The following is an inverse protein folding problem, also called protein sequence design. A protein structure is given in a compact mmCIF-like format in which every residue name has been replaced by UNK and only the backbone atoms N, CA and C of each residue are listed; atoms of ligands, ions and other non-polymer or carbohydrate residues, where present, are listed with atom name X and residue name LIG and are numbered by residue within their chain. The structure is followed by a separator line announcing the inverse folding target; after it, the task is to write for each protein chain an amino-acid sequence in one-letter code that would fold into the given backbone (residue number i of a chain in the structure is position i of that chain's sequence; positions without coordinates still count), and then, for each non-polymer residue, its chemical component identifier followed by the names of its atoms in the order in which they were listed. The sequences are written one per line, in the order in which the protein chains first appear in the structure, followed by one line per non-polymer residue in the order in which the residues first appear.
data_IF_998006697885
#
_entry.id   IF_998006697885
#
_cell.length_a   1.000
_cell.length_b   1.000
_cell.length_c   1.000
_cell.angle_alpha   90.00
_cell.angle_beta   90.00
_cell.angle_gamma   90.00
#
_symmetry.space_group_name_H-M   'P 1'
#
loop_
_entity.id
_entity.type
_entity.pdbx_description
1 polymer ?
#
# COMPACT_ATOMS: atom_id res chain seq x y z
N UNK A 1 -15.83 7.87 -10.92
CA UNK A 1 -17.13 7.39 -11.45
C UNK A 1 -17.52 7.46 -12.44
N UNK A 2 -17.93 6.48 -13.09
CA UNK A 2 -19.02 6.96 -14.68
C UNK A 2 -19.80 7.75 -13.91
N UNK A 3 -20.49 8.67 -14.48
CA UNK A 3 -21.60 9.19 -14.32
C UNK A 3 -22.91 8.24 -15.20
N UNK A 4 -23.76 7.25 -14.41
CA UNK A 4 -24.78 6.76 -14.83
C UNK A 4 -26.43 7.54 -15.05
N UNK A 5 -26.55 8.34 -16.34
CA UNK A 5 -27.71 8.75 -17.16
C UNK A 5 -28.69 7.59 -17.47
N UNK A 6 -28.33 6.45 -17.64
CA UNK A 6 -29.26 5.61 -17.98
C UNK A 6 -29.98 4.81 -17.08
N UNK A 7 -30.99 4.05 -17.05
CA UNK A 7 -31.94 3.28 -16.24
C UNK A 7 -31.11 1.37 -16.33
N UNK A 8 -30.00 1.66 -17.04
CA UNK A 8 -29.76 0.28 -17.21
C UNK A 8 -27.61 0.85 -16.87
N UNK A 9 -27.26 -0.66 -16.53
CA UNK A 9 -25.90 -0.58 -16.53
C UNK A 9 -25.49 -1.98 -17.15
N UNK A 10 -24.39 -1.93 -18.10
CA UNK A 10 -23.50 -3.14 -18.39
C UNK A 10 -22.08 -3.37 -18.01
N UNK A 11 -22.06 -4.22 -17.29
CA UNK A 11 -20.65 -4.14 -16.54
C UNK A 11 -20.25 -5.66 -17.60
N UNK A 12 -18.69 -5.74 -18.69
CA UNK A 12 -18.38 -6.48 -18.91
C UNK A 12 -17.08 -7.41 -17.57
N UNK A 13 -17.63 -8.40 -17.05
CA UNK A 13 -17.12 -9.09 -16.12
C UNK A 13 -15.92 -9.56 -16.69
N UNK A 14 -15.51 -10.30 -17.72
CA UNK A 14 -14.26 -10.81 -18.30
C UNK A 14 -13.37 -9.46 -17.59
N UNK A 15 -13.69 -8.56 -18.02
CA UNK A 15 -12.70 -7.01 -17.90
C UNK A 15 -12.73 -6.57 -16.85
N UNK A 16 -13.44 -6.52 -16.14
CA UNK A 16 -13.67 -6.77 -14.59
C UNK A 16 -12.81 -7.61 -14.12
N UNK A 17 -12.98 -8.94 -14.16
CA UNK A 17 -11.20 -10.03 -13.68
C UNK A 17 -10.49 -9.71 -14.39
N UNK A 18 -9.79 -9.25 -15.32
CA UNK A 18 -8.63 -8.71 -15.31
C UNK A 18 -8.31 -7.13 -14.49
N UNK A 19 -9.10 -6.35 -14.62
CA UNK A 19 -9.18 -5.44 -13.62
C UNK A 19 -8.97 -5.41 -12.21
N UNK A 20 -9.93 -6.07 -11.73
CA UNK A 20 -10.17 -6.70 -10.24
C UNK A 20 -8.37 -6.10 -9.39
N UNK A 21 -9.16 -5.04 -8.70
CA UNK A 21 -7.90 -4.24 -8.40
C UNK A 21 -7.55 -4.84 -6.93
N UNK A 22 -5.73 -4.83 -7.48
CA UNK A 22 -5.26 -5.60 -5.81
C UNK A 22 -5.54 -4.36 -4.69
N UNK A 23 -6.42 -4.97 -3.79
CA UNK A 23 -6.59 -4.43 -2.34
C UNK A 23 -5.74 -4.90 -1.92
N UNK A 24 -4.29 -4.25 -1.15
CA UNK A 24 -3.35 -4.28 -0.29
C UNK A 24 -4.17 -4.51 0.89
N UNK A 25 -5.14 -5.17 1.62
CA UNK A 25 -5.16 -5.60 2.88
C UNK A 25 -4.27 -6.75 2.85
N UNK A 26 -3.95 -6.77 3.49
CA UNK A 26 -2.88 -7.78 4.59
C UNK A 26 -3.95 -8.93 5.31
N UNK A 27 -3.96 -9.82 5.14
CA UNK A 27 -5.46 -10.80 5.73
C UNK A 27 -4.84 -12.22 5.45
N UNK A 28 -4.28 -12.58 6.84
CA UNK A 28 -4.13 -14.32 7.35
C UNK A 28 -5.78 -14.31 7.67
N UNK A 29 -6.18 -15.23 7.58
CA UNK A 29 -7.32 -16.24 7.87
C UNK A 29 -6.59 -16.73 8.71
N UNK A 30 -6.26 -16.57 10.31
CA UNK A 30 -5.45 -17.33 11.22
C UNK A 30 -4.40 -17.04 10.56
N UNK A 31 -3.57 -18.28 10.93
CA UNK A 31 -2.05 -18.40 10.50
C UNK A 31 -1.79 -18.11 9.11
N UNK A 32 -2.61 -18.53 8.13
CA UNK A 32 -2.53 -18.52 6.49
C UNK A 32 -3.02 -17.76 5.81
N UNK A 33 -2.27 -17.29 5.06
CA UNK A 33 -2.79 -16.68 3.67
C UNK A 33 -4.15 -16.56 3.39
N UNK A 34 -5.06 -15.25 3.26
CA UNK A 34 -6.56 -15.43 2.99
C UNK A 34 -6.74 -15.66 1.54
N UNK A 35 -7.58 -16.73 1.18
CA UNK A 35 -7.57 -16.66 -0.42
C UNK A 35 -8.34 -16.32 -1.42
N UNK A 36 -8.97 -14.77 -0.71
CA UNK A 36 -9.78 -13.89 -1.41
C UNK A 36 -8.42 -12.78 -1.25
N UNK A 37 -7.46 -12.51 -1.50
CA UNK A 37 -6.51 -11.98 -1.23
C UNK A 37 -5.67 -12.49 -2.71
N UNK A 38 -5.27 -13.55 -3.19
CA UNK A 38 -4.73 -14.24 -4.14
C UNK A 38 -6.27 -14.01 -5.59
N UNK A 39 -7.31 -13.61 -5.34
CA UNK A 39 -8.10 -14.13 -6.20
C UNK A 39 -8.38 -12.51 -6.57
N UNK A 40 -8.41 -11.65 -5.90
CA UNK A 40 -9.23 -10.61 -6.09
C UNK A 40 -11.03 -10.40 -5.77
N UNK A 41 -11.11 -9.13 -6.19
CA UNK A 41 -12.42 -9.30 -5.78
C UNK A 41 -13.59 -9.82 -6.74
N UNK A 42 -13.57 -10.47 -7.99
CA UNK A 42 -14.18 -11.32 -8.65
C UNK A 42 -13.07 -12.33 -8.68
N UNK A 43 -13.61 -13.72 -9.25
CA UNK A 43 -13.33 -15.02 -9.57
C UNK A 43 -14.19 -15.97 -9.83
N UNK A 44 -13.51 -16.78 -10.92
CA UNK A 44 -14.45 -18.09 -11.52
C UNK A 44 -15.07 -18.84 -10.57
N UNK A 45 -16.84 -18.86 -11.12
CA UNK A 45 -17.83 -19.94 -9.60
C UNK A 45 -18.03 -19.12 -8.19
N UNK A 46 -17.42 -18.00 -8.77
CA UNK A 46 -17.55 -17.05 -7.10
C UNK A 46 -19.12 -16.36 -7.25
N UNK A 47 -19.71 -16.05 -5.87
CA UNK A 47 -21.24 -15.32 -6.35
C UNK A 47 -20.79 -14.14 -5.23
N UNK A 48 -21.35 -13.43 -5.86
CA UNK A 48 -21.43 -12.03 -5.15
C UNK A 48 -22.40 -11.09 -5.48
N UNK A 49 -22.63 -10.19 -4.58
CA UNK A 49 -23.79 -9.06 -4.33
C UNK A 49 -23.41 -8.00 -4.76
N UNK A 50 -24.04 -7.23 -5.58
CA UNK A 50 -23.95 -5.58 -6.21
C UNK A 50 -24.72 -4.43 -5.31
N UNK A 51 -24.36 -3.09 -5.26
CA UNK A 51 -25.30 -2.12 -5.13
C UNK A 51 -24.79 -0.91 -5.82
N UNK A 52 -25.92 -0.02 -6.02
CA UNK A 52 -25.45 1.61 -6.82
C UNK A 52 -25.57 2.20 -5.58
N UNK A 53 -24.56 3.17 -5.80
CA UNK A 53 -25.04 4.63 -4.22
C UNK A 53 -25.28 5.48 -5.03
N UNK A 54 -26.21 6.50 -5.23
CA UNK A 54 -26.04 7.75 -5.34
C UNK A 54 -25.55 8.71 -4.61
N UNK A 55 -25.03 9.89 -5.30
CA UNK A 55 -24.25 11.05 -4.97
C UNK A 55 -24.89 11.85 -5.87
N UNK A 56 -24.52 13.32 -4.82
CA UNK A 56 -25.01 14.52 -5.24
C UNK A 56 -24.00 15.29 -6.24
N UNK A 57 -24.13 16.39 -6.65
CA UNK A 57 -22.98 17.38 -7.36
C UNK A 57 -21.99 17.38 -7.25
N UNK A 58 -21.97 17.65 -5.69
CA UNK A 58 -20.63 18.06 -4.56
C UNK A 58 -20.11 16.41 -4.10
N UNK A 59 -20.66 15.30 -4.68
CA UNK A 59 -19.78 13.95 -4.47
C UNK A 59 -20.45 13.38 -2.68
N UNK A 60 -21.52 14.20 -2.03
CA UNK A 60 -21.63 13.53 -1.25
C UNK A 60 -22.83 12.47 -1.40
N UNK A 61 -23.06 11.25 -0.38
CA UNK A 61 -23.77 10.09 -0.35
C UNK A 61 -25.17 10.29 -0.63
N UNK A 62 -26.28 10.30 -1.51
CA UNK A 62 -27.79 10.81 -1.77
C UNK A 62 -28.50 9.09 -1.17
N UNK A 63 -28.33 8.07 -1.30
CA UNK A 63 -28.31 7.05 -1.07
C UNK A 63 -27.61 5.84 -1.72
N UNK A 64 -28.04 4.49 -0.87
CA UNK A 64 -27.41 2.89 -1.89
C UNK A 64 -28.63 2.40 -2.27
N UNK A 65 -28.60 1.47 -2.82
CA UNK A 65 -29.49 0.60 -2.93
C UNK A 65 -29.51 -0.73 -1.71
N UNK A 66 -28.26 -0.71 -1.43
CA UNK A 66 -28.12 -1.85 0.06
C UNK A 66 -28.95 -1.08 1.44
N UNK A 67 -29.34 -0.05 1.21
CA UNK A 67 -30.18 0.32 2.06
C UNK A 67 -29.08 0.97 3.70
N UNK A 68 -29.65 1.54 4.22
CA UNK A 68 -29.46 2.20 6.12
C UNK A 68 -29.58 1.33 6.64
N UNK A 69 -29.41 0.14 7.36
CA UNK A 69 -29.26 -0.98 8.39
C UNK A 69 -30.39 -1.51 7.44
N UNK A 70 -30.29 -2.19 6.77
CA UNK A 70 -30.92 -3.54 6.14
C UNK A 70 -30.09 -4.79 6.43
N UNK A 71 -31.00 -5.13 7.60
CA UNK A 71 -30.43 -7.20 7.59
C UNK A 71 -32.01 -7.08 6.08
N UNK A 72 -31.19 -7.39 4.92
CA UNK A 72 -31.39 -7.96 4.10
C UNK A 72 -30.70 -9.48 4.29
N UNK A 73 -31.62 -10.44 4.77
CA UNK A 73 -30.91 -11.69 4.24
C UNK A 73 -30.67 -11.76 3.39
N UNK A 74 -29.60 -12.93 3.06
CA UNK A 74 -28.31 -13.65 2.13
C UNK A 74 -29.97 -13.58 0.85
N UNK A 75 -31.03 -13.77 1.25
CA UNK A 75 -31.90 -14.52 -0.25
C UNK A 75 -32.71 -13.06 -0.63
N UNK A 76 -32.51 -11.85 -0.32
CA UNK A 76 -32.80 -10.54 -0.96
C UNK A 76 -32.14 -9.72 -1.39
N UNK A 77 -30.37 -10.54 -1.05
CA UNK A 77 -29.23 -9.74 -1.95
C UNK A 77 -29.16 -9.80 -3.04
N UNK A 78 -29.15 -8.81 -4.43
CA UNK A 78 -28.73 -8.83 -5.70
C UNK A 78 -27.84 -9.37 -6.47
N UNK A 79 -27.62 -10.78 -6.29
CA UNK A 79 -26.74 -12.15 -6.50
C UNK A 79 -26.73 -12.13 -7.72
N UNK A 80 -25.06 -12.39 -8.26
CA UNK A 80 -24.98 -12.90 -9.51
C UNK A 80 -23.50 -13.80 -9.11
N UNK A 81 -23.33 -14.70 -10.21
CA UNK A 81 -22.53 -15.77 -10.39
C UNK A 81 -21.37 -15.47 -11.13
N UNK A 82 -20.29 -15.84 -11.38
CA UNK A 82 -19.02 -15.60 -12.50
C UNK A 82 -19.47 -17.51 -13.02
N UNK A 83 -19.56 -17.01 -14.10
CA UNK A 83 -19.49 -18.10 -15.24
C UNK A 83 -18.28 -19.19 -15.07
N UNK A 84 -18.31 -20.35 -14.68
CA UNK A 84 -17.13 -21.34 -14.65
C UNK A 84 -16.91 -21.42 -13.50
N UNK A 85 -15.97 -22.94 -13.64
CA UNK A 85 -15.34 -23.38 -12.00
C UNK A 85 -14.19 -23.27 -11.82
N UNK A 86 -13.43 -22.97 -10.53
CA UNK A 86 -12.18 -23.29 -9.72
C UNK A 86 -11.56 -24.10 -10.56
N UNK A 87 -10.30 -24.14 -10.69
CA UNK A 87 -9.29 -24.67 -11.15
C UNK A 87 -9.21 -25.55 -10.26
N UNK A 88 -8.52 -27.27 -10.29
CA UNK A 88 -8.09 -27.59 -9.33
C UNK A 88 -7.10 -27.00 -8.93
N UNK A 89 -6.03 -26.14 -8.77
CA UNK A 89 -4.92 -25.24 -8.53
C UNK A 89 -5.85 -24.31 -7.72
N UNK A 90 -6.94 -23.82 -8.27
CA UNK A 90 -7.77 -22.55 -7.22
C UNK A 90 -8.17 -23.23 -6.33
N UNK A 91 -9.31 -24.43 -6.43
CA UNK A 91 -9.60 -25.83 -5.33
C UNK A 91 -8.90 -25.48 -4.13
N UNK A 92 -7.71 -25.90 -4.69
CA UNK A 92 -6.73 -26.26 -3.64
C UNK A 92 -6.13 -25.24 -2.71
N UNK A 93 -6.13 -23.53 -3.18
CA UNK A 93 -6.05 -22.60 -2.52
C UNK A 93 -7.02 -22.00 -1.78
N UNK A 94 -8.49 -22.00 -2.21
CA UNK A 94 -9.30 -22.27 -1.18
C UNK A 94 -9.95 -23.57 -0.37
N UNK A 95 -9.40 -24.26 -0.20
CA UNK A 95 -8.60 -25.44 0.95
C UNK A 95 -7.54 -25.04 1.54
N UNK A 96 -7.30 -24.04 1.09
CA UNK A 96 -5.59 -23.55 2.36
C UNK A 96 -4.73 -24.43 1.86
N UNK A 97 -4.60 -25.46 0.95
CA UNK A 97 -3.74 -26.45 0.59
C UNK A 97 -2.65 -25.91 -0.37
N UNK A 98 -1.71 -24.50 0.52
CA UNK A 98 -0.85 -23.99 -0.52
C UNK A 98 -0.13 -24.70 -1.21
N UNK A 99 0.65 -25.66 -1.07
CA UNK A 99 1.91 -26.49 -1.24
C UNK A 99 1.45 -27.16 -1.98
N UNK A 100 -0.27 -27.76 -2.12
CA UNK A 100 -0.60 -28.61 -3.40
C UNK A 100 -0.71 -27.47 -4.45
N UNK A 101 -1.34 -26.69 -3.92
CA UNK A 101 -1.95 -25.14 -4.94
C UNK A 101 -0.70 -25.38 -5.69
N UNK A 102 0.77 -24.47 -5.63
CA UNK A 102 2.13 -24.37 -5.70
C UNK A 102 2.04 -25.15 -6.64
N UNK A 103 1.96 -26.84 -6.13
CA UNK A 103 2.71 -28.20 -7.66
C UNK A 103 1.83 -27.74 -8.38
N UNK A 104 0.26 -27.53 -8.16
CA UNK A 104 -0.42 -27.89 -9.15
C UNK A 104 -0.34 -26.31 -10.91
N UNK A 105 -0.27 -25.33 -9.80
CA UNK A 105 0.20 -23.98 -10.96
C UNK A 105 1.79 -24.20 -11.58
N UNK A 106 2.30 -24.91 -11.04
CA UNK A 106 3.55 -24.95 -11.29
C UNK A 106 3.75 -26.25 -12.82
N UNK A 107 2.92 -26.96 -12.51
CA UNK A 107 2.43 -28.13 -13.41
C UNK A 107 1.68 -27.20 -14.62
N UNK A 108 0.70 -27.01 -14.44
CA UNK A 108 -0.01 -26.00 -15.35
C UNK A 108 0.86 -24.94 -16.29
N UNK A 109 1.97 -24.75 -16.09
CA UNK A 109 2.75 -23.80 -16.93
C UNK A 109 4.39 -24.57 -16.88
N UNK A 110 4.51 -26.31 -16.64
CA UNK A 110 5.13 -26.92 -17.29
C UNK A 110 4.34 -27.17 -19.30
N UNK A 111 2.96 -27.56 -18.67
CA UNK A 111 1.95 -27.76 -20.08
C UNK A 111 1.99 -26.54 -20.79
N UNK A 112 2.03 -25.08 -20.28
CA UNK A 112 1.59 -23.75 -20.60
C UNK A 112 2.53 -23.10 -20.47
N UNK A 113 3.69 -22.25 -20.44
CA UNK A 113 4.66 -21.54 -19.74
C UNK A 113 3.73 -20.41 -19.77
N UNK A 114 3.11 -20.27 -20.78
CA UNK A 114 2.24 -18.55 -20.94
C UNK A 114 0.93 -18.40 -20.21
N UNK A 115 0.48 -19.55 -19.12
CA UNK A 115 -0.59 -19.10 -18.92
C UNK A 115 -0.60 -18.04 -17.57
N UNK A 116 -0.95 -17.60 -17.68
CA UNK A 116 -1.27 -15.89 -17.08
C UNK A 116 -1.97 -16.09 -15.77
N UNK A 117 -2.74 -17.16 -15.55
CA UNK A 117 -3.48 -16.92 -14.13
C UNK A 117 -2.46 -18.16 -13.41
N UNK A 118 -2.15 -18.79 -13.50
CA UNK A 118 -0.89 -19.49 -13.12
C UNK A 118 0.02 -18.56 -12.67
N UNK A 119 0.73 -17.98 -13.33
CA UNK A 119 1.85 -16.75 -13.13
C UNK A 119 1.26 -16.01 -12.20
N UNK A 120 0.27 -15.32 -12.52
CA UNK A 120 -0.42 -14.28 -11.52
C UNK A 120 -0.68 -14.92 -9.92
N UNK A 121 -1.05 -16.26 -9.76
CA UNK A 121 -1.10 -17.17 -8.64
C UNK A 121 -0.03 -17.37 -8.10
N UNK A 122 1.28 -17.63 -8.53
CA UNK A 122 2.59 -18.04 -8.13
C UNK A 122 2.71 -16.78 -7.27
N UNK A 123 2.96 -15.30 -8.78
CA UNK A 123 3.57 -13.96 -8.52
C UNK A 123 2.88 -14.01 -6.85
N UNK A 124 1.52 -13.79 -6.56
CA UNK A 124 0.68 -13.48 -5.53
C UNK A 124 1.38 -14.43 -4.08
N UNK A 125 1.13 -15.27 -4.32
CA UNK A 125 1.85 -16.68 -2.92
C UNK A 125 3.09 -16.28 -2.60
N UNK A 126 3.84 -16.46 -3.73
CA UNK A 126 5.33 -15.87 -3.23
C UNK A 126 5.39 -14.43 -2.59
N UNK A 127 4.57 -13.18 -3.29
CA UNK A 127 4.77 -11.64 -2.99
C UNK A 127 4.33 -11.89 -1.62
N UNK A 128 3.35 -12.17 -1.16
CA UNK A 128 2.46 -11.87 0.27
C UNK A 128 3.09 -13.35 1.40
N UNK A 129 3.65 -14.37 1.04
CA UNK A 129 3.89 -15.50 1.46
C UNK A 129 2.92 -16.59 2.31
N UNK A 130 3.12 -17.37 2.44
CA UNK A 130 1.89 -18.13 2.90
C UNK A 130 1.46 -18.01 4.71
N UNK A 131 2.60 -17.76 4.92
CA UNK A 131 2.28 -16.84 6.58
C UNK A 131 2.93 -15.47 6.76
N UNK A 132 2.63 -15.20 7.93
CA UNK A 132 3.94 -14.10 7.87
C UNK A 132 5.20 -14.06 8.17
N UNK A 133 5.55 -12.89 7.29
CA UNK A 133 6.58 -12.89 7.29
C UNK A 133 8.04 -14.37 6.27
N UNK A 134 6.96 -15.19 5.61
CA UNK A 134 7.64 -16.41 4.60
C UNK A 134 7.12 -15.61 2.84
N UNK A 135 7.10 -14.46 2.89
CA UNK A 135 7.11 -13.94 1.72
C UNK A 135 8.42 -13.98 1.22
N UNK A 136 8.73 -14.63 -0.13
CA UNK A 136 9.79 -14.89 -1.33
C UNK A 136 10.01 -13.86 -2.30
N UNK A 137 9.70 -12.71 -2.29
CA UNK A 137 10.23 -11.70 -3.16
C UNK A 137 11.16 -11.65 -4.63
N UNK A 138 11.85 -12.18 -4.49
CA UNK A 138 12.86 -12.63 -5.25
C UNK A 138 12.20 -13.79 -6.45
N UNK A 139 11.32 -14.90 -5.82
CA UNK A 139 10.49 -15.38 -6.54
C UNK A 139 9.07 -14.94 -7.16
N UNK A 140 8.94 -14.46 -6.70
CA UNK A 140 7.46 -13.19 -6.91
C UNK A 140 7.77 -12.55 -7.87
N UNK A 141 9.00 -11.55 -7.94
CA UNK A 141 9.42 -10.87 -9.23
C UNK A 141 9.92 -11.81 -10.38
N UNK A 142 10.06 -12.69 -10.45
CA UNK A 142 10.70 -13.94 -11.55
C UNK A 142 9.08 -13.91 -12.16
N UNK A 143 8.17 -14.40 -11.59
CA UNK A 143 6.88 -14.67 -11.86
C UNK A 143 6.39 -13.43 -12.43
N UNK A 144 6.34 -12.03 -11.52
CA UNK A 144 5.60 -10.67 -12.47
C UNK A 144 6.39 -10.67 -13.58
N UNK A 145 7.75 -10.92 -13.81
CA UNK A 145 8.63 -10.71 -14.79
C UNK A 145 8.52 -11.10 -15.83
N UNK A 146 8.20 -12.77 -16.10
CA UNK A 146 7.29 -13.70 -16.84
C UNK A 146 6.17 -13.42 -17.63
N UNK A 147 4.94 -13.23 -15.98
CA UNK A 147 3.56 -12.28 -16.54
C UNK A 147 3.35 -11.26 -17.43
N UNK A 148 4.54 -10.06 -17.16
CA UNK A 148 4.29 -8.79 -17.99
C UNK A 148 5.06 -9.22 -19.56
N UNK A 149 5.35 -10.44 -19.85
CA UNK A 149 5.87 -10.91 -21.46
C UNK A 149 4.65 -10.99 -21.79
N UNK A 150 3.76 -11.76 -21.20
CA UNK A 150 2.99 -12.59 -21.55
C UNK A 150 1.35 -11.37 -21.63
N UNK A 151 0.84 -10.55 -20.43
CA UNK A 151 0.15 -10.02 -20.71
C UNK A 151 0.68 -8.57 -19.83
N UNK A 152 0.96 -7.54 -20.29
CA UNK A 152 1.36 -6.01 -20.20
C UNK A 152 0.09 -5.30 -18.88
N UNK A 153 -0.22 -5.28 -17.80
CA UNK A 153 -1.20 -4.40 -17.35
C UNK A 153 -0.63 -3.47 -16.51
N UNK A 154 -1.25 -2.26 -16.29
CA UNK A 154 -0.90 -1.24 -15.20
C UNK A 154 -0.76 -2.13 -13.92
N UNK A 155 -1.66 -2.97 -13.13
CA UNK A 155 -1.50 -3.83 -12.17
C UNK A 155 -0.40 -4.95 -11.88
N UNK A 156 0.06 -5.25 -13.31
CA UNK A 156 1.34 -6.16 -13.05
C UNK A 156 2.22 -5.35 -13.28
N UNK A 157 2.24 -4.33 -13.73
CA UNK A 157 3.71 -3.04 -13.49
C UNK A 157 3.75 -2.96 -11.77
N UNK A 158 2.61 -2.53 -11.58
CA UNK A 158 2.39 -2.10 -9.78
C UNK A 158 2.90 -3.13 -8.85
N UNK A 159 2.48 -3.83 -9.23
CA UNK A 159 3.04 -5.18 -8.60
C UNK A 159 4.39 -5.81 -7.70
N UNK A 160 4.72 -5.71 -9.54
CA UNK A 160 6.11 -5.61 -9.73
C UNK A 160 6.97 -4.81 -9.42
N UNK A 161 6.86 -3.77 -9.26
CA UNK A 161 7.50 -2.30 -8.55
C UNK A 161 7.03 -2.21 -7.54
N UNK A 162 6.56 -3.10 -6.38
CA UNK A 162 6.17 -2.90 -5.18
C UNK A 162 7.26 -4.15 -4.89
N UNK A 163 7.20 -5.12 -5.34
CA UNK A 163 8.02 -6.40 -5.46
C UNK A 163 9.51 -6.26 -5.12
N UNK A 164 9.93 -4.97 -6.30
CA UNK A 164 11.42 -3.78 -6.81
C UNK A 164 11.22 -3.19 -5.32
N UNK A 165 10.55 -2.78 -5.15
CA UNK A 165 10.89 -1.79 -3.55
C UNK A 165 11.25 -3.00 -2.72
N UNK A 166 10.33 -4.35 -2.15
CA UNK A 166 11.19 -4.93 -1.03
C UNK A 166 12.35 -5.57 -1.29
N UNK A 167 12.93 -5.80 -2.74
CA UNK A 167 14.29 -5.99 -3.19
C UNK A 167 15.38 -4.83 -2.86
N UNK A 168 14.75 -4.00 -2.92
CA UNK A 168 15.69 -3.11 -2.92
C UNK A 168 16.36 -2.37 -4.29
N UNK A 169 15.61 -3.11 -5.17
CA UNK A 169 15.65 -2.45 -6.78
C UNK A 169 15.13 -1.29 -6.79
N UNK A 170 15.47 -0.22 -6.25
CA UNK A 170 14.38 0.67 -5.64
C UNK A 170 14.39 1.68 -7.42
N UNK A 171 15.43 1.42 -8.27
CA UNK A 171 15.40 2.13 -9.40
C UNK A 171 14.52 1.55 -10.59
N UNK A 172 14.51 0.35 -10.32
CA UNK A 172 13.51 -0.30 -11.50
C UNK A 172 12.03 -0.33 -10.94
N UNK A 173 11.47 -0.43 -9.85
CA UNK A 173 10.39 -0.08 -9.19
C UNK A 173 9.97 1.54 -9.53
N UNK A 174 10.80 2.33 -9.77
CA UNK A 174 10.94 3.94 -10.12
C UNK A 174 10.49 3.86 -11.86
N UNK A 175 11.09 3.45 -12.46
CA UNK A 175 10.33 3.44 -13.67
C UNK A 175 9.36 2.61 -14.15
N UNK A 176 8.85 1.36 -13.09
CA UNK A 176 7.46 0.74 -13.40
C UNK A 176 6.38 1.93 -13.05
N UNK A 177 6.87 2.26 -11.84
CA UNK A 177 5.57 2.90 -11.31
C UNK A 177 6.05 4.35 -11.90
N UNK A 178 6.70 5.13 -12.98
CA UNK A 178 6.85 6.29 -13.36
C UNK A 178 6.05 5.86 -15.34
N UNK A 179 5.77 4.88 -15.45
CA UNK A 179 5.54 4.52 -16.69
C UNK A 179 3.93 4.01 -16.22
N UNK A 180 3.52 4.04 -15.40
CA UNK A 180 2.06 4.23 -15.14
C UNK A 180 1.14 6.13 -14.87
N UNK A 181 2.14 6.99 -14.94
CA UNK A 181 1.73 8.28 -15.07
C UNK A 181 1.35 8.38 -16.19
N UNK A 182 0.31 9.08 -15.93
CA UNK A 182 -0.52 9.49 -17.32
C UNK A 182 -2.15 8.39 -17.61
N UNK A 183 -2.08 7.35 -16.94
CA UNK A 183 -2.89 6.35 -17.04
C UNK A 183 -4.04 6.57 -15.99
N UNK A 184 -5.38 5.59 -16.11
CA UNK A 184 -6.17 5.81 -15.22
C UNK A 184 -5.47 5.66 -14.11
N UNK A 185 -4.60 4.58 -13.68
CA UNK A 185 -3.81 4.41 -12.68
C UNK A 185 -2.79 4.92 -11.92
N UNK A 186 -2.96 6.42 -12.55
CA UNK A 186 -2.25 7.53 -11.77
C UNK A 186 -2.98 8.46 -10.81
N UNK A 187 -3.48 7.71 -9.97
CA UNK A 187 -3.95 8.05 -8.82
C UNK A 187 -2.95 8.36 -7.39
N UNK A 188 -3.91 8.63 -6.20
CA UNK A 188 -3.04 9.13 -5.36
C UNK A 188 -1.98 8.46 -4.61
N UNK A 189 -2.30 6.85 -4.63
CA UNK A 189 -1.26 6.18 -4.21
C UNK A 189 -0.30 5.72 -5.29
N UNK A 190 -0.53 6.03 -6.38
CA UNK A 190 1.00 5.43 -7.14
C UNK A 190 1.59 6.95 -7.24
N UNK A 191 1.21 8.33 -6.53
CA UNK A 191 1.78 9.28 -6.39
C UNK A 191 2.62 9.07 -4.93
N UNK A 192 1.72 8.47 -4.07
CA UNK A 192 2.29 7.96 -2.92
C UNK A 192 3.75 6.53 -3.18
N UNK A 193 3.58 5.59 -3.81
CA UNK A 193 4.11 4.83 -3.83
C UNK A 193 5.41 5.48 -4.58
N UNK A 194 5.42 6.15 -5.45
CA UNK A 194 6.68 7.10 -6.02
C UNK A 194 7.15 7.75 -5.01
N UNK A 195 6.96 8.37 -4.30
CA UNK A 195 7.36 8.92 -2.86
C UNK A 195 7.82 8.75 -2.32
N UNK A 196 7.46 7.60 -2.04
CA UNK A 196 8.63 6.41 -1.27
C UNK A 196 9.41 6.18 -1.97
N UNK A 197 9.50 5.13 -3.17
CA UNK A 197 10.64 4.95 -4.30
C UNK A 197 11.86 6.49 -4.10
N UNK A 198 11.46 7.31 -4.23
CA UNK A 198 11.82 8.80 -4.22
C UNK A 198 13.15 8.49 -2.60
N UNK A 199 12.41 8.72 -1.93
CA UNK A 199 12.88 8.51 -0.61
C UNK A 199 14.29 7.70 -1.04
N UNK A 200 13.96 6.18 -1.22
CA UNK A 200 14.77 4.93 -0.94
C UNK A 200 16.26 5.23 -2.17
N UNK A 201 15.70 6.36 -3.38
CA UNK A 201 16.90 6.57 -3.63
C UNK A 201 17.62 7.67 -3.61
N UNK A 202 17.11 8.15 -2.31
CA UNK A 202 18.18 8.97 -1.50
C UNK A 202 17.43 10.45 -2.09
N UNK A 203 16.26 10.70 -2.59
CA UNK A 203 15.88 11.98 -2.87
C UNK A 203 15.10 12.43 -1.84
N UNK A 204 15.03 12.72 -0.90
CA UNK A 204 13.77 13.08 0.06
C UNK A 204 13.25 14.39 -0.63
N UNK A 205 13.77 15.32 -1.10
CA UNK A 205 13.39 16.52 -1.54
C UNK A 205 11.99 16.61 -2.66
N UNK A 206 12.37 15.35 -3.42
CA UNK A 206 11.75 14.98 -4.86
C UNK A 206 10.49 14.15 -4.04
N UNK A 207 10.49 13.59 -3.35
CA UNK A 207 10.03 12.51 -2.06
C UNK A 207 8.56 13.80 -1.70
N UNK A 208 8.82 14.46 -0.79
CA UNK A 208 8.54 15.51 0.01
C UNK A 208 7.65 16.27 -1.22
N UNK A 209 8.21 17.55 -2.08
CA UNK A 209 7.48 17.51 -3.31
C UNK A 209 6.59 16.63 -4.07
N UNK A 210 6.14 15.35 -4.04
CA UNK A 210 5.59 14.46 -4.56
C UNK A 210 4.33 14.51 -3.69
N UNK A 211 4.46 14.05 -2.60
CA UNK A 211 3.06 14.06 -1.63
C UNK A 211 2.85 15.58 -1.32
N UNK A 212 3.68 16.64 -1.51
CA UNK A 212 2.51 17.95 -1.31
C UNK A 212 1.56 17.89 -2.54
N UNK A 213 1.63 17.23 -3.82
CA UNK A 213 0.61 16.71 -4.91
C UNK A 213 -0.30 16.08 -4.50
N UNK A 214 0.27 14.85 -3.99
CA UNK A 214 -0.34 13.72 -3.38
C UNK A 214 -1.82 14.42 -2.70
N UNK A 215 -1.13 14.92 -1.03
CA UNK A 215 -2.52 15.13 -0.51
C UNK A 215 -3.29 16.28 -0.93
N UNK A 216 -2.54 17.03 -2.37
CA UNK A 216 -4.08 17.50 -2.86
C UNK A 216 -4.84 16.85 -3.83
N UNK A 217 -4.72 15.79 -4.01
CA UNK A 217 -5.48 14.55 -4.75
C UNK A 217 -6.61 14.37 -3.94
N UNK A 218 -8.10 13.66 -4.60
CA UNK A 218 -9.03 13.32 -4.45
C UNK A 218 -8.47 11.89 -3.60
N UNK A 219 -8.92 11.59 -2.13
CA UNK A 219 -8.39 10.97 -1.42
C UNK A 219 -6.55 10.60 -0.79
N UNK A 220 -6.43 11.88 -1.71
CA UNK A 220 -4.71 11.72 -0.77
C UNK A 220 -4.61 12.26 0.33
N UNK A 221 -5.58 12.54 1.18
CA UNK A 221 -5.36 12.63 2.53
C UNK A 221 -4.64 11.39 3.38
N UNK A 222 -5.00 9.86 2.36
CA UNK A 222 -5.05 9.03 3.51
C UNK A 222 -3.74 8.22 3.49
N UNK A 223 -2.53 8.80 2.98
CA UNK A 223 -1.28 9.06 2.87
C UNK A 223 -1.23 8.71 5.05
N UNK A 224 -1.72 9.05 5.53
CA UNK A 224 -1.62 9.49 6.78
C UNK A 224 -0.44 9.94 7.85
N UNK A 225 0.42 9.62 8.42
CA UNK A 225 1.60 10.06 8.96
C UNK A 225 2.85 10.71 8.17
N UNK A 226 3.02 9.79 7.01
CA UNK A 226 4.17 9.46 6.59
C UNK A 226 4.66 10.81 5.79
N UNK A 227 3.77 11.79 5.35
CA UNK A 227 4.38 12.60 4.53
C UNK A 227 4.85 14.23 6.10
N UNK A 228 4.30 13.75 7.05
CA UNK A 228 4.87 14.40 8.15
C UNK A 228 6.18 14.09 8.98
N UNK A 229 6.32 12.35 9.13
CA UNK A 229 7.39 12.00 9.18
C UNK A 229 8.50 12.86 8.26
N UNK A 230 8.46 12.37 6.98
CA UNK A 230 9.30 13.01 5.95
C UNK A 230 9.56 14.36 6.43
N UNK A 231 8.93 15.31 6.71
CA UNK A 231 9.21 16.36 7.01
C UNK A 231 9.96 16.73 7.90
N UNK A 232 9.62 16.28 8.81
CA UNK A 232 10.58 16.02 10.46
C UNK A 232 11.83 15.86 10.59
N UNK A 233 11.67 14.79 9.58
CA UNK A 233 12.97 14.12 9.16
C UNK A 233 13.76 15.45 8.37
N UNK A 234 13.51 15.85 7.59
CA UNK A 234 13.99 16.91 6.68
C UNK A 234 14.32 18.09 7.65
N UNK A 235 13.94 18.25 9.24
CA UNK A 235 13.96 19.22 9.77
C UNK A 235 12.80 20.37 9.35
N UNK A 236 12.12 20.20 8.52
CA UNK A 236 10.99 20.67 7.95
C UNK A 236 9.47 21.09 8.67
N UNK A 237 9.82 21.86 9.91
CA UNK A 237 8.86 21.58 10.65
C UNK A 237 7.26 22.65 10.57
N UNK A 238 7.84 23.60 9.23
CA UNK A 238 6.55 24.34 8.58
C UNK A 238 5.61 22.96 7.77
N UNK A 239 6.69 22.68 6.76
CA UNK A 239 5.74 21.28 6.18
C UNK A 239 5.21 20.40 7.15
N UNK A 240 5.77 19.98 7.82
CA UNK A 240 5.37 18.89 8.42
C UNK A 240 3.50 19.37 9.66
N UNK A 241 3.42 20.86 9.41
CA UNK A 241 2.75 21.37 10.49
C UNK A 241 1.69 22.03 9.30
N UNK A 242 2.18 21.94 8.04
CA UNK A 242 0.97 22.27 6.76
C UNK A 242 0.31 20.40 6.53
N UNK A 243 1.51 19.35 6.26
CA UNK A 243 0.76 18.54 6.17
C UNK A 243 -0.02 17.56 7.39
N UNK A 244 0.38 17.85 8.40
CA UNK A 244 -0.62 17.67 9.72
C UNK A 244 -2.10 18.23 9.49
N UNK A 245 -2.25 19.09 8.50
CA UNK A 245 -3.90 19.76 8.34
C UNK A 245 -4.10 19.14 7.16
N UNK A 246 -3.64 18.37 6.45
CA UNK A 246 -4.07 17.92 5.01
C UNK A 246 -4.57 16.50 5.03
N UNK A 247 -3.70 15.71 5.86
CA UNK A 247 -4.01 14.30 6.56
C UNK A 247 -5.16 14.10 7.34
N UNK A 248 -5.52 12.83 7.01
CA UNK A 248 -7.11 12.30 7.79
C UNK A 248 -6.99 11.96 9.77
N UNK A 249 -5.58 11.72 9.85
CA UNK A 249 -5.04 11.82 11.17
C UNK A 249 -4.40 12.62 11.74
N UNK A 250 -4.22 13.74 11.28
CA UNK A 250 -3.35 14.78 11.65
C UNK A 250 -4.12 15.97 12.72
N UNK A 251 -4.94 15.88 13.42
CA UNK A 251 -5.52 16.79 14.34
C UNK A 251 -4.77 15.67 15.52
N UNK A 252 -4.59 14.98 15.32
CA UNK A 252 -3.93 14.02 16.67
C UNK A 252 -2.93 14.30 17.14
N UNK A 253 -1.82 14.97 16.48
CA UNK A 253 -0.81 14.96 16.57
C UNK A 253 -0.35 17.21 16.51
N UNK A 254 -1.48 17.47 16.16
CA UNK A 254 -0.81 18.90 15.93
C UNK A 254 -0.94 19.75 16.44
N UNK A 255 -1.00 19.38 17.77
CA UNK A 255 -1.03 20.50 18.99
C UNK A 255 0.41 20.27 19.48
N UNK A 256 0.96 19.12 19.49
CA UNK A 256 1.92 18.18 19.36
C UNK A 256 3.39 18.69 18.38
N UNK A 257 3.15 18.77 17.95
CA UNK A 257 4.45 19.37 16.63
C UNK A 257 3.99 20.66 16.80
N UNK A 258 3.32 21.97 16.84
CA UNK A 258 3.23 23.17 17.55
C UNK A 258 4.33 23.28 18.30
N UNK A 259 4.10 22.14 19.76
CA UNK A 259 5.26 22.15 20.90
C UNK A 259 6.58 22.30 20.53
N UNK A 260 6.87 21.06 19.54
CA UNK A 260 8.03 20.92 19.18
C UNK A 260 8.08 21.64 18.93
N UNK A 261 7.81 22.64 17.38
CA UNK A 261 8.64 23.79 16.82
C UNK A 261 8.97 24.64 18.17
N UNK A 262 8.59 24.62 19.19
CA UNK A 262 9.08 25.58 20.38
C UNK A 262 10.33 25.22 20.92
N UNK A 263 10.44 23.87 21.18
CA UNK A 263 11.18 23.32 22.23
C UNK A 263 12.02 22.64 21.35
N UNK A 264 12.23 22.35 20.56
CA UNK A 264 13.23 21.56 19.98
C UNK A 264 14.31 22.52 18.59
N UNK A 265 15.50 22.52 19.06
CA UNK A 265 16.17 22.86 17.93
C UNK A 265 16.51 21.90 16.75
N UNK A 266 17.37 22.43 15.58
CA UNK A 266 17.92 21.79 14.61
C UNK A 266 18.45 20.61 14.55
N UNK A 267 18.38 19.45 14.16
CA UNK A 267 19.38 18.51 14.35
C UNK A 267 21.30 18.97 14.23
N UNK A 268 21.87 18.03 14.35
CA UNK A 268 23.65 18.63 13.72
C UNK A 268 23.48 18.90 12.65
N UNK A 269 24.29 19.21 12.09
CA UNK A 269 24.21 20.10 10.31
C UNK A 269 25.10 18.40 10.23
N UNK A 270 25.65 17.59 10.32
CA UNK A 270 25.95 16.27 9.52
C UNK A 270 25.21 15.50 9.29
N UNK A 271 24.19 15.19 10.12
CA UNK A 271 23.06 14.52 10.29
C UNK A 271 21.73 14.77 9.51
N UNK A 272 21.77 16.60 9.49
CA UNK A 272 20.68 17.18 8.33
C UNK A 272 21.69 17.02 6.80
N UNK A 273 22.63 17.42 6.43
CA UNK A 273 23.58 16.57 5.58
C UNK A 273 22.83 15.69 4.71
N UNK A 274 23.33 14.46 5.66
CA UNK A 274 23.39 13.17 5.40
C UNK A 274 22.25 12.87 4.99
N UNK A 275 21.01 13.38 5.68
CA UNK A 275 19.76 12.94 5.12
C UNK A 275 19.11 13.52 3.91
N UNK A 276 19.66 14.92 3.43
CA UNK A 276 19.34 15.60 2.67
C UNK A 276 19.56 15.27 1.32
N UNK A 277 20.92 14.60 1.81
CA UNK A 277 22.12 13.47 -0.20
C UNK A 277 21.20 12.66 0.26
N UNK A 278 20.38 11.66 1.13
CA UNK A 278 19.94 10.28 0.97
C UNK A 278 20.94 9.39 1.74
N UNK A 279 22.10 9.99 2.59
CA UNK A 279 22.38 8.65 3.33
C UNK A 279 22.24 8.51 4.41
N UNK A 280 21.47 7.88 4.57
CA UNK A 280 20.52 7.98 5.88
C UNK A 280 20.89 6.57 6.83
N UNK A 281 22.17 5.95 6.10
CA UNK A 281 23.14 5.18 6.95
C UNK A 281 23.57 5.39 7.90
N UNK A 282 24.62 6.59 7.16
CA UNK A 282 25.23 7.58 7.49
C UNK A 282 24.61 8.51 8.80
N UNK A 283 23.59 8.77 8.11
CA UNK A 283 23.01 9.78 9.77
C UNK A 283 22.37 9.09 10.70
N UNK A 284 21.93 7.87 10.42
CA UNK A 284 21.85 6.75 11.14
C UNK A 284 22.82 6.59 12.01
N UNK A 285 24.01 6.29 11.96
CA UNK A 285 25.36 6.32 12.81
C UNK A 285 25.67 7.55 13.45
N UNK A 286 25.20 8.49 13.29
CA UNK A 286 25.94 9.67 13.62
C UNK A 286 24.75 9.82 14.89
N UNK A 287 23.90 9.30 15.18
CA UNK A 287 22.94 9.74 15.95
C UNK A 287 22.96 8.86 17.20
N UNK A 288 23.15 10.01 18.44
CA UNK A 288 23.62 9.40 20.10
C UNK A 288 21.95 8.66 20.61
N UNK A 289 22.53 8.89 21.74
CA UNK A 289 21.49 7.65 22.61
C UNK A 289 20.52 9.13 23.41
N UNK A 290 20.97 10.40 23.25
CA UNK A 290 19.75 11.95 23.33
C UNK A 290 18.49 11.62 23.37
N UNK A 291 17.47 11.91 23.80
CA UNK A 291 15.82 11.93 23.34
C UNK A 291 15.52 11.89 21.60
N UNK A 292 16.19 13.24 21.47
CA UNK A 292 15.84 13.52 20.63
C UNK A 292 16.16 12.84 19.51
N UNK A 293 17.59 12.40 19.25
CA UNK A 293 18.09 11.85 18.40
C UNK A 293 17.47 9.88 18.46
N UNK A 294 16.88 9.72 19.11
CA UNK A 294 16.06 8.23 19.45
C UNK A 294 15.02 8.89 18.98
N UNK A 295 14.14 9.70 18.73
CA UNK A 295 12.98 10.28 18.24
C UNK A 295 13.54 10.14 16.97
N UNK A 296 14.49 10.91 16.46
CA UNK A 296 14.76 10.63 14.98
C UNK A 296 15.07 9.85 14.37
N UNK A 297 15.74 8.61 14.97
CA UNK A 297 16.19 7.36 14.80
C UNK A 297 14.48 6.30 14.18
N UNK A 298 13.97 6.56 14.72
CA UNK A 298 12.36 6.12 15.62
C UNK A 298 11.86 6.61 13.73
N UNK A 299 12.08 7.79 13.40
CA UNK A 299 11.37 8.32 12.40
C UNK A 299 12.00 8.00 10.77
N UNK A 300 13.47 7.59 11.35
CA UNK A 300 13.88 7.20 9.74
C UNK A 300 13.77 5.49 9.35
N UNK A 301 13.89 4.64 11.30
CA UNK A 301 13.10 3.48 10.96
C UNK A 301 11.68 3.04 9.88
N UNK A 302 10.58 4.12 10.57
CA UNK A 302 9.39 3.92 9.66
C UNK A 302 9.61 4.37 8.49
N UNK A 303 10.66 5.21 7.81
CA UNK A 303 10.73 5.75 6.58
C UNK A 303 11.05 5.11 5.64
N UNK A 304 12.03 4.19 6.45
CA UNK A 304 12.49 2.66 5.62
C UNK A 304 12.00 1.48 5.61
N UNK A 305 10.43 1.12 6.30
CA UNK A 305 9.31 0.48 6.00
C UNK A 305 9.03 -0.43 7.17
N UNK A 306 9.69 0.47 8.33
CA UNK A 306 9.60 -0.61 9.45
C UNK A 306 8.23 -0.76 9.98
N UNK A 307 7.31 -1.89 10.49
CA UNK A 307 6.40 -1.53 11.18
C UNK A 307 5.85 -0.61 12.36
N UNK A 308 5.38 0.28 12.28
CA UNK A 308 4.83 1.16 13.61
C UNK A 308 4.87 0.98 14.75
N UNK A 309 4.25 -0.68 14.79
CA UNK A 309 4.56 -1.19 16.25
C UNK A 309 5.91 -1.62 16.52
N UNK A 310 6.54 -2.43 15.65
CA UNK A 310 7.91 -2.70 15.72
C UNK A 310 9.11 -2.02 16.48
N UNK A 311 8.74 -0.49 15.42
CA UNK A 311 9.48 0.80 15.63
C UNK A 311 9.11 1.32 17.41
N UNK A 312 8.01 1.51 17.38
CA UNK A 312 7.81 1.84 18.94
C UNK A 312 8.10 0.75 20.13
N UNK A 313 7.97 -0.55 20.20
CA UNK A 313 8.31 -1.11 21.20
C UNK A 313 10.02 -1.25 20.92
N UNK A 314 10.27 -0.67 19.62
CA UNK A 314 12.14 -1.03 20.15
C UNK A 314 12.42 0.26 21.09
N UNK A 315 11.66 1.46 20.29
CA UNK A 315 12.46 2.84 20.85
C UNK A 315 11.62 3.34 21.96
N UNK A 316 10.18 3.47 22.23
CA UNK A 316 9.45 4.01 23.19
C UNK A 316 9.77 3.46 24.24
N UNK A 317 11.01 2.36 25.18
CA UNK A 317 11.38 2.15 26.23
C UNK A 317 12.37 3.17 26.69
N UNK A 318 13.65 3.76 25.76
CA UNK A 318 14.24 4.24 25.67
C UNK A 318 14.19 6.07 25.52
N UNK A 319 12.91 6.23 25.29
CA UNK A 319 12.41 7.70 25.40
C UNK A 319 12.08 7.87 26.73
N UNK A 320 12.41 9.21 27.29
CA UNK A 320 11.62 9.50 28.76
C UNK A 320 10.55 10.01 28.48
N UNK A 321 10.15 9.31 29.25
CA UNK A 321 7.87 10.53 29.23
C UNK A 321 8.02 11.48 28.84
N UNK A 322 6.74 12.32 28.13
CA UNK A 322 7.13 13.77 27.15
C UNK A 322 6.82 14.14 25.97
N UNK A 323 7.43 14.93 25.71
CA UNK A 323 6.60 15.45 24.09
C UNK A 323 6.35 14.47 22.79
N UNK A 324 8.51 13.83 23.03
CA UNK A 324 8.98 12.79 22.36
C UNK A 324 8.41 11.66 22.23
N UNK A 325 7.93 11.47 23.08
CA UNK A 325 7.33 10.18 23.36
C UNK A 325 6.26 9.70 23.40
N UNK A 326 5.48 10.93 23.38
CA UNK A 326 3.68 11.08 22.74
C UNK A 326 3.70 11.22 21.67
N UNK A 327 4.35 11.91 20.87
CA UNK A 327 4.19 12.57 19.58
C UNK A 327 4.75 11.32 18.60
N UNK A 328 5.61 10.73 18.80
CA UNK A 328 6.40 9.23 18.43
C UNK A 328 4.96 8.22 18.29
N UNK A 329 4.24 8.26 19.57
CA UNK A 329 2.83 6.85 19.79
C UNK A 329 1.66 7.72 18.56
N UNK A 330 1.42 9.12 18.16
CA UNK A 330 0.48 9.34 17.86
C UNK A 330 1.05 9.16 16.11
N UNK A 331 2.38 9.85 15.73
CA UNK A 331 2.96 9.26 14.17
C UNK A 331 2.87 7.77 13.83
N UNK A 332 3.10 7.26 15.09
CA UNK A 332 3.56 5.86 14.22
C UNK A 332 2.18 5.34 15.15
#
# INVERSE_FOLDING_TARGET
RPRITTNFIRIDLTEELKKSPFYPSYGYDGELLNPHLLFGQLYRGGEFAWYITAHDEAGHKINASNGYGAVVGEEALPLFKIKGELSPADRCVWAQEYAQAIAAYEADLKDNPYDTHALVMLARIHHFGIRSGEAQPAKAAAYYERLLKVDDTPEARKALAEVYQQLGRCQEAYELYRSLLGTAAADWQLHYELAQVEYQLGQPHAALTRLKHTVSMADGRYVRSYPVVLALVLDDVDSALWFAQQVDEGERYLPLLREYDTVYESFSPAVEQAIKTGEYQQAAALLTQEPHDLFLRALLLYLEGKSPTDVREQLRPQLPAGLLQDLLTKLL
#
